data_IF_907317680971
#
_entry.id   IF_907317680971
#
_cell.length_a   1.000
_cell.length_b   1.000
_cell.length_c   1.000
_cell.angle_alpha   90.00
_cell.angle_beta   90.00
_cell.angle_gamma   90.00
#
_symmetry.space_group_name_H-M   'P 1'
#
loop_
_entity.id
_entity.type
_entity.pdbx_description
1 polymer ?
#
# COMPACT_ATOMS: atom_id res chain seq x y z
N UNK A 1 21.24 15.00 9.30
CA UNK A 1 19.75 14.74 9.07
C UNK A 1 18.79 15.69 8.30
N UNK A 2 18.54 16.65 8.76
CA UNK A 2 17.73 17.95 8.34
C UNK A 2 17.65 17.67 6.56
N UNK A 3 19.05 17.66 5.94
CA UNK A 3 18.98 18.14 4.49
C UNK A 3 18.42 17.00 4.01
N UNK A 4 18.50 15.53 4.42
CA UNK A 4 17.98 14.20 4.32
C UNK A 4 16.73 14.70 3.61
N UNK A 5 15.78 14.95 4.86
CA UNK A 5 14.48 15.32 4.60
C UNK A 5 14.06 16.15 3.71
N UNK A 6 15.39 17.09 3.08
CA UNK A 6 14.89 18.77 2.04
C UNK A 6 14.87 17.71 0.67
N UNK A 7 15.43 16.43 0.47
CA UNK A 7 15.61 15.86 -0.81
C UNK A 7 13.83 15.65 -1.00
N UNK A 8 13.72 16.27 -2.32
CA UNK A 8 12.37 16.29 -2.69
C UNK A 8 11.60 14.50 -3.22
N UNK A 9 12.60 13.38 -3.36
CA UNK A 9 12.11 11.93 -3.09
C UNK A 9 12.12 12.06 -2.07
N UNK A 10 12.54 12.32 -1.07
CA UNK A 10 12.13 11.51 0.29
C UNK A 10 11.34 12.12 0.51
N UNK A 11 10.92 13.35 0.45
CA UNK A 11 9.73 13.95 1.17
C UNK A 11 8.55 13.26 0.59
N UNK A 12 8.41 13.16 -1.01
CA UNK A 12 7.52 12.48 -1.62
C UNK A 12 7.16 10.81 -1.18
N UNK A 13 8.04 9.89 -1.08
CA UNK A 13 8.16 8.80 -0.61
C UNK A 13 7.22 9.09 1.34
N UNK A 14 7.66 9.66 1.99
CA UNK A 14 7.36 9.76 3.45
C UNK A 14 5.85 10.53 3.36
N UNK A 15 5.75 11.46 2.66
CA UNK A 15 4.15 11.89 2.29
C UNK A 15 3.45 11.01 1.86
N UNK A 16 3.23 9.84 0.82
CA UNK A 16 2.95 9.04 0.41
C UNK A 16 2.40 7.61 1.43
N UNK A 17 3.75 7.21 2.24
CA UNK A 17 4.13 6.53 3.36
C UNK A 17 3.23 6.87 4.10
N UNK A 18 2.53 8.10 4.67
CA UNK A 18 1.88 8.72 5.42
C UNK A 18 0.69 8.51 5.38
N UNK A 19 0.35 9.08 4.19
CA UNK A 19 -1.06 8.79 3.45
C UNK A 19 -1.44 7.31 3.44
N UNK A 20 -0.34 6.35 2.82
CA UNK A 20 -1.14 4.77 3.76
C UNK A 20 -1.00 4.62 4.92
N UNK A 21 -0.28 4.94 6.01
CA UNK A 21 -0.54 4.78 7.28
C UNK A 21 -1.80 5.18 7.82
N UNK A 22 -1.84 6.34 7.43
CA UNK A 22 -3.22 7.03 8.00
C UNK A 22 -4.28 6.76 7.27
N UNK A 23 -4.80 5.90 6.28
CA UNK A 23 -5.56 4.90 5.42
C UNK A 23 -5.88 3.97 6.27
N UNK A 24 -4.15 3.09 6.72
CA UNK A 24 -4.72 2.05 7.47
C UNK A 24 -5.15 2.18 9.00
N UNK A 25 -4.19 3.16 9.55
CA UNK A 25 -4.92 3.92 11.15
C UNK A 25 -6.60 3.89 11.13
N UNK A 26 -6.80 5.11 9.87
CA UNK A 26 -8.44 4.53 9.90
C UNK A 26 -9.17 3.35 9.95
N UNK A 27 -8.71 2.54 8.76
CA UNK A 27 -9.43 1.27 8.70
C UNK A 27 -9.34 0.73 10.35
N UNK A 28 -8.44 0.20 11.08
CA UNK A 28 -7.95 -0.24 11.44
C UNK A 28 -8.62 0.52 12.91
N UNK A 29 -8.86 1.65 13.09
CA UNK A 29 -9.61 2.01 13.87
C UNK A 29 -11.26 1.95 14.02
N UNK A 30 -11.86 1.25 12.67
CA UNK A 30 -13.34 1.42 12.57
C UNK A 30 -13.20 -0.25 12.88
N UNK A 31 -12.38 -1.29 12.64
CA UNK A 31 -12.19 -2.42 12.98
C UNK A 31 -12.53 -2.63 14.66
N UNK A 32 -11.67 -1.78 15.01
CA UNK A 32 -11.77 -2.07 16.66
C UNK A 32 -12.76 -1.40 17.55
N UNK A 33 -13.67 -0.88 16.60
CA UNK A 33 -15.14 -0.28 16.85
C UNK A 33 -16.19 -1.75 17.02
N UNK A 34 -16.11 -2.14 15.69
CA UNK A 34 -16.82 -3.10 15.21
C UNK A 34 -16.13 -4.58 16.16
N UNK A 35 -15.08 -4.50 16.34
CA UNK A 35 -14.45 -5.59 17.24
C UNK A 35 -15.40 -5.36 18.32
N UNK A 36 -15.02 -3.94 18.81
CA UNK A 36 -15.54 -3.87 20.79
C UNK A 36 -17.40 -3.94 20.73
N UNK A 37 -17.78 -3.22 19.56
CA UNK A 37 -19.46 -3.53 20.08
C UNK A 37 -19.93 -5.39 19.74
N UNK A 38 -18.99 -6.44 18.85
CA UNK A 38 -19.30 -7.75 18.64
C UNK A 38 -18.66 -8.01 20.11
N UNK A 39 -17.39 -8.03 20.70
CA UNK A 39 -17.34 -7.85 22.02
C UNK A 39 -18.80 -7.72 23.18
N UNK A 40 -19.24 -6.88 23.21
CA UNK A 40 -19.57 -6.10 23.87
C UNK A 40 -21.28 -6.66 23.73
N UNK A 41 -21.60 -6.96 22.93
CA UNK A 41 -22.99 -8.00 22.33
C UNK A 41 -22.56 -9.71 22.71
N UNK A 42 -20.87 -9.91 23.04
CA UNK A 42 -20.52 -11.30 23.40
C UNK A 42 -20.67 -11.10 24.81
N UNK A 43 -21.01 -10.35 26.13
CA UNK A 43 -20.75 -10.27 26.94
C UNK A 43 -22.14 -10.78 28.12
N UNK A 44 -21.61 -11.29 28.99
CA UNK A 44 -22.85 -12.34 29.71
C UNK A 44 -23.23 -13.84 29.22
N UNK A 45 -22.38 -14.29 28.17
CA UNK A 45 -22.49 -15.67 27.20
C UNK A 45 -21.67 -16.23 28.21
N UNK A 46 -21.97 -17.86 29.22
CA UNK A 46 -21.56 -18.45 30.06
C UNK A 46 -20.97 -19.66 29.74
N UNK A 47 -22.14 -20.75 30.08
CA UNK A 47 -22.11 -22.13 29.51
C UNK A 47 -22.22 -22.23 28.45
N UNK A 48 -22.03 -23.29 27.89
CA UNK A 48 -21.86 -24.22 26.65
C UNK A 48 -22.84 -25.20 26.90
N UNK A 49 -23.76 -25.53 26.07
CA UNK A 49 -24.56 -26.96 25.99
C UNK A 49 -24.68 -27.59 24.46
N UNK A 50 -24.96 -28.32 24.17
CA UNK A 50 -25.34 -28.57 22.69
C UNK A 50 -26.99 -28.58 22.81
N UNK A 51 -27.60 -27.51 21.67
CA UNK A 51 -28.63 -27.13 21.02
C UNK A 51 -29.39 -28.50 19.78
N UNK A 52 -30.47 -28.51 19.77
CA UNK A 52 -30.73 -28.92 17.97
C UNK A 52 -31.56 -27.92 17.74
N UNK A 53 -31.38 -27.29 16.35
CA UNK A 53 -31.92 -26.38 15.50
C UNK A 53 -33.09 -27.20 15.35
N UNK A 54 -34.03 -26.56 15.21
CA UNK A 54 -35.61 -26.55 14.82
C UNK A 54 -36.13 -25.67 13.92
N UNK A 55 -35.86 -25.16 12.99
CA UNK A 55 -35.95 -24.28 12.60
C UNK A 55 -35.11 -22.78 11.52
N UNK A 56 -35.33 -23.06 10.21
CA UNK A 56 -34.55 -21.63 9.86
C UNK A 56 -35.54 -20.28 9.30
N UNK A 57 -35.30 -18.99 9.60
CA UNK A 57 -36.21 -18.18 9.26
C UNK A 57 -35.71 -17.00 8.69
N UNK A 58 -34.93 -16.79 7.52
CA UNK A 58 -34.61 -15.14 7.28
C UNK A 58 -33.30 -14.89 8.39
N UNK A 59 -32.03 -15.29 7.65
CA UNK A 59 -30.93 -15.43 8.24
C UNK A 59 -31.03 -15.61 9.88
N UNK A 60 -31.83 -16.12 10.55
CA UNK A 60 -31.84 -16.28 11.40
C UNK A 60 -32.27 -17.92 11.72
N UNK A 61 -31.41 -18.55 12.94
CA UNK A 61 -31.71 -20.28 13.39
C UNK A 61 -32.75 -20.22 14.73
N UNK A 62 -33.29 -21.13 14.97
CA UNK A 62 -33.93 -21.30 16.38
C UNK A 62 -33.60 -22.86 16.57
N UNK A 63 -33.29 -22.46 17.52
CA UNK A 63 -32.10 -24.01 18.43
C UNK A 63 -33.02 -23.99 19.80
N UNK A 64 -33.23 -25.08 19.64
CA UNK A 64 -33.05 -25.48 21.85
C UNK A 64 -32.49 -26.24 22.26
N UNK A 65 -32.20 -26.01 23.60
CA UNK A 65 -31.44 -26.64 23.99
C UNK A 65 -31.72 -26.81 25.83
N UNK A 66 -31.24 -27.82 26.94
CA UNK A 66 -31.53 -28.12 28.17
C UNK A 66 -30.41 -27.17 28.76
N UNK A 67 -31.38 -26.34 30.04
CA UNK A 67 -31.08 -25.40 31.00
C UNK A 67 -30.95 -25.93 31.76
N UNK A 68 -29.89 -26.17 32.92
CA UNK A 68 -29.98 -27.06 34.23
C UNK A 68 -31.21 -26.66 35.39
N UNK A 69 -31.91 -27.26 36.05
CA UNK A 69 -32.73 -26.93 36.57
C UNK A 69 -33.94 -26.12 35.68
N UNK A 70 -34.50 -25.54 34.42
CA UNK A 70 -35.03 -25.46 33.81
C UNK A 70 -35.79 -26.35 32.58
N UNK A 71 -37.14 -26.35 32.15
CA UNK A 71 -37.63 -26.74 31.10
C UNK A 71 -36.50 -26.15 29.56
N UNK A 72 -36.45 -27.11 28.84
CA UNK A 72 -36.08 -26.98 27.62
C UNK A 72 -36.30 -25.04 26.88
N UNK A 73 -35.30 -24.64 26.41
CA UNK A 73 -35.06 -23.32 26.10
C UNK A 73 -35.44 -23.27 24.54
N UNK A 74 -35.93 -22.42 24.06
CA UNK A 74 -35.93 -22.16 22.45
C UNK A 74 -34.99 -20.68 22.45
N UNK A 75 -34.55 -20.56 21.46
CA UNK A 75 -33.63 -19.11 21.61
C UNK A 75 -33.53 -18.73 19.81
N UNK A 76 -33.95 -17.70 19.10
CA UNK A 76 -33.11 -17.23 17.78
C UNK A 76 -32.40 -16.65 17.64
N UNK A 77 -31.50 -17.01 16.84
CA UNK A 77 -30.26 -16.44 16.56
C UNK A 77 -29.88 -16.26 15.59
N UNK A 78 -29.78 -15.52 15.21
CA UNK A 78 -29.19 -14.31 14.04
C UNK A 78 -27.81 -14.66 13.69
N UNK A 79 -27.54 -15.44 12.29
CA UNK A 79 -26.11 -15.91 11.54
C UNK A 79 -26.00 -14.77 10.57
N UNK A 80 -24.35 -15.18 10.27
CA UNK A 80 -23.94 -14.26 9.41
C UNK A 80 -23.34 -15.27 8.19
N UNK A 81 -23.83 -16.60 8.35
CA UNK A 81 -22.98 -17.45 7.47
C UNK A 81 -24.02 -19.06 7.00
N UNK A 82 -24.06 -19.63 6.59
CA UNK A 82 -24.85 -20.75 5.62
C UNK A 82 -25.21 -21.16 6.68
N UNK A 83 -27.15 -21.70 7.16
CA UNK A 83 -27.54 -21.95 8.32
C UNK A 83 -27.08 -23.53 8.31
N UNK A 84 -27.21 -23.79 9.83
CA UNK A 84 -26.90 -25.38 10.03
C UNK A 84 -28.06 -26.10 9.38
N UNK A 85 -27.59 -27.37 8.85
CA UNK A 85 -29.00 -28.41 8.90
C UNK A 85 -30.47 -28.27 9.62
N UNK A 86 -31.81 -28.26 9.88
CA UNK A 86 -32.41 -28.41 10.62
C UNK A 86 -32.42 -29.78 11.54
N UNK A 87 -32.72 -30.19 12.28
CA UNK A 87 -32.10 -31.32 13.36
C UNK A 87 -31.12 -31.71 13.86
N UNK A 88 -29.90 -30.23 13.15
CA UNK A 88 -28.45 -30.28 13.98
C UNK A 88 -28.05 -30.28 14.74
N UNK A 89 -27.07 -30.74 15.24
CA UNK A 89 -26.74 -30.64 16.61
C UNK A 89 -25.42 -29.85 17.24
N UNK A 90 -25.37 -28.55 17.64
CA UNK A 90 -24.48 -27.59 17.50
C UNK A 90 -24.43 -26.98 18.74
N UNK A 91 -22.98 -26.82 18.96
CA UNK A 91 -22.56 -26.05 20.40
C UNK A 91 -23.47 -24.57 20.62
N UNK A 92 -24.05 -24.26 21.24
CA UNK A 92 -24.55 -23.50 22.07
C UNK A 92 -24.31 -22.89 23.08
N UNK A 93 -23.66 -21.60 23.12
CA UNK A 93 -23.63 -20.45 24.24
C UNK A 93 -24.70 -19.81 25.13
N UNK A 94 -25.11 -19.44 26.02
CA UNK A 94 -26.32 -19.04 26.39
C UNK A 94 -26.06 -18.56 27.89
N UNK A 95 -26.89 -16.70 28.03
CA UNK A 95 -27.00 -15.68 29.26
C UNK A 95 -27.62 -17.04 30.31
N UNK A 96 -26.69 -17.12 31.38
CA UNK A 96 -27.66 -17.85 32.45
C UNK A 96 -28.88 -17.10 32.95
N UNK A 97 -28.91 -15.46 33.07
CA UNK A 97 -29.53 -14.67 33.23
C UNK A 97 -31.17 -14.51 32.67
N UNK A 98 -30.50 -14.90 31.02
CA UNK A 98 -31.78 -14.57 30.42
C UNK A 98 -31.51 -15.98 29.03
N UNK A 99 -31.57 -16.93 29.13
CA UNK A 99 -31.04 -18.01 28.21
C UNK A 99 -32.03 -18.04 27.16
N UNK A 100 -33.01 -16.98 26.78
CA UNK A 100 -33.45 -17.18 25.31
C UNK A 100 -32.12 -16.07 24.45
N UNK A 101 -31.45 -15.58 25.29
CA UNK A 101 -30.06 -14.73 24.80
C UNK A 101 -28.86 -15.86 24.59
N UNK A 102 -29.18 -16.40 23.15
CA UNK A 102 -28.24 -17.47 22.93
C UNK A 102 -27.08 -17.30 21.75
N UNK A 103 -25.58 -18.04 21.66
CA UNK A 103 -24.83 -17.53 19.96
C UNK A 103 -24.78 -19.10 19.86
N UNK A 104 -24.51 -19.44 18.96
CA UNK A 104 -23.96 -20.73 18.12
C UNK A 104 -23.16 -19.98 16.84
N UNK A 105 -22.10 -21.10 16.40
CA UNK A 105 -21.21 -21.19 15.44
C UNK A 105 -22.20 -20.56 14.16
N UNK A 106 -21.04 -19.06 13.50
CA UNK A 106 -21.84 -18.64 12.31
C UNK A 106 -23.49 -17.61 12.69
N UNK A 107 -23.26 -17.55 14.22
CA UNK A 107 -23.85 -16.32 14.89
C UNK A 107 -23.30 -14.66 14.48
N UNK A 108 -23.73 -13.81 14.09
CA UNK A 108 -23.67 -12.38 13.67
C UNK A 108 -22.51 -11.82 14.11
N UNK A 109 -22.90 -11.55 15.65
CA UNK A 109 -21.28 -11.51 16.75
C UNK A 109 -20.06 -11.49 16.66
N UNK A 110 -20.64 -12.76 16.75
CA UNK A 110 -18.92 -14.20 16.94
C UNK A 110 -18.36 -14.18 15.04
N UNK A 111 -19.33 -13.94 14.13
CA UNK A 111 -18.23 -13.76 12.53
C UNK A 111 -17.93 -12.40 12.57
N UNK A 112 -18.66 -11.59 12.96
CA UNK A 112 -17.92 -9.60 12.94
C UNK A 112 -17.04 -9.48 13.87
N UNK A 113 -17.15 -10.59 15.53
CA UNK A 113 -15.97 -10.24 16.04
C UNK A 113 -14.73 -11.12 15.13
N UNK A 114 -14.57 -12.48 14.73
CA UNK A 114 -13.62 -13.03 13.92
C UNK A 114 -13.03 -12.14 12.75
N UNK A 115 -14.16 -11.24 11.75
CA UNK A 115 -13.72 -10.74 10.75
C UNK A 115 -12.84 -9.57 11.26
N UNK A 116 -13.56 -8.69 11.80
CA UNK A 116 -13.02 -7.42 12.58
C UNK A 116 -11.34 -7.85 13.22
N UNK A 117 -10.99 -9.13 13.82
CA UNK A 117 -9.91 -9.39 14.43
C UNK A 117 -8.43 -9.21 13.22
N UNK A 118 -9.36 -10.11 12.23
CA UNK A 118 -8.54 -10.96 10.87
C UNK A 118 -8.51 -9.37 10.45
N UNK A 119 -9.17 -8.22 9.76
CA UNK A 119 -8.84 -7.29 9.11
C UNK A 119 -7.81 -6.50 9.57
N UNK A 120 -8.20 -6.41 11.59
CA UNK A 120 -7.34 -5.55 12.03
C UNK A 120 -5.78 -6.11 11.92
N UNK A 121 -5.51 -7.33 11.63
CA UNK A 121 -4.51 -8.15 11.67
C UNK A 121 -3.55 -7.82 10.28
N UNK A 122 -4.64 -7.78 9.10
CA UNK A 122 -3.74 -7.50 7.56
C UNK A 122 -3.49 -6.51 8.05
N UNK A 123 -4.58 -5.46 8.42
CA UNK A 123 -3.93 -3.98 8.50
C UNK A 123 -2.14 -3.50 8.91
N UNK A 124 -2.34 -4.62 10.45
CA UNK A 124 -1.27 -4.01 10.88
C UNK A 124 -0.06 -4.08 9.82
N UNK A 125 -0.59 -5.62 9.42
CA UNK A 125 0.61 -6.34 8.60
C UNK A 125 1.13 -5.14 7.22
N UNK A 126 -0.10 -4.59 6.83
CA UNK A 126 0.18 -4.08 5.35
C UNK A 126 0.50 -2.92 6.06
N UNK A 127 0.94 -2.18 7.21
CA UNK A 127 1.25 -0.90 7.67
C UNK A 127 2.72 -0.98 8.00
N UNK A 128 3.17 -2.66 8.56
CA UNK A 128 4.68 -2.75 8.68
C UNK A 128 5.31 -2.94 7.73
N UNK A 129 4.88 -3.46 6.49
CA UNK A 129 5.14 -4.21 5.30
C UNK A 129 5.59 -2.61 4.59
N UNK A 130 4.68 -1.63 4.63
CA UNK A 130 4.94 0.06 4.34
C UNK A 130 6.42 0.51 4.68
N UNK A 131 6.29 0.12 6.29
CA UNK A 131 7.41 0.51 7.31
C UNK A 131 8.69 0.14 6.73
N UNK A 132 8.76 -1.21 6.74
CA UNK A 132 10.25 -2.42 6.52
C UNK A 132 10.34 -1.73 4.79
N UNK A 133 9.43 -1.62 4.13
CA UNK A 133 9.95 -1.78 2.51
C UNK A 133 10.51 -0.04 2.49
N UNK A 134 9.86 0.67 3.26
CA UNK A 134 10.22 2.29 3.04
C UNK A 134 11.44 2.50 3.46
N UNK A 135 12.05 2.10 4.89
CA UNK A 135 13.06 2.18 5.37
C UNK A 135 14.06 1.40 5.16
N UNK A 136 13.92 0.15 4.19
CA UNK A 136 14.82 -0.74 3.44
C UNK A 136 15.51 0.12 2.17
N UNK A 137 13.99 0.92 1.52
CA UNK A 137 14.46 1.67 -0.07
C UNK A 137 15.41 2.91 0.64
N UNK A 138 15.16 3.52 1.58
CA UNK A 138 16.08 4.87 2.44
C UNK A 138 17.32 4.34 2.77
N UNK A 139 17.55 3.24 3.17
CA UNK A 139 18.97 2.59 3.37
C UNK A 139 19.53 2.52 1.87
N UNK A 140 18.97 1.67 0.75
CA UNK A 140 19.81 0.92 -0.01
C UNK A 140 20.11 2.21 -0.85
N UNK A 141 19.21 3.18 -1.24
CA UNK A 141 18.57 3.98 -2.18
C UNK A 141 19.47 5.51 -2.13
N UNK A 142 19.19 5.78 -1.09
CA UNK A 142 19.85 7.13 -0.51
C UNK A 142 20.85 6.87 0.22
N UNK A 143 20.65 6.39 1.32
CA UNK A 143 22.23 6.38 2.61
C UNK A 143 23.41 5.48 2.56
N UNK A 144 23.26 4.17 1.82
CA UNK A 144 24.30 3.70 1.08
C UNK A 144 24.86 4.44 -0.50
N UNK A 145 24.30 4.54 -1.25
CA UNK A 145 24.86 5.51 -2.59
C UNK A 145 25.57 6.81 -2.01
N UNK A 146 25.23 7.77 -0.49
CA UNK A 146 25.49 8.90 -0.33
C UNK A 146 26.71 9.15 0.34
N UNK A 147 26.94 7.64 1.01
CA UNK A 147 28.48 7.13 1.20
C UNK A 147 29.30 6.40 0.73
N UNK A 148 28.86 5.91 -0.42
CA UNK A 148 29.92 5.64 -1.51
C UNK A 148 31.01 6.48 -1.65
N UNK A 149 31.97 5.73 -2.94
CA UNK A 149 32.93 6.41 -2.85
C UNK A 149 32.76 7.36 -4.13
N UNK A 150 33.37 8.31 -4.47
CA UNK A 150 33.33 8.95 -6.07
C UNK A 150 34.22 8.49 -6.78
N UNK A 151 33.71 7.86 -7.79
CA UNK A 151 35.06 7.48 -8.93
C UNK A 151 34.72 8.47 -10.10
N UNK A 152 35.53 8.12 -11.14
CA UNK A 152 35.80 9.51 -12.25
C UNK A 152 34.57 9.47 -12.85
N UNK A 153 34.80 10.98 -13.63
CA UNK A 153 33.61 11.24 -14.09
C UNK A 153 33.22 10.61 -15.35
N UNK A 154 31.96 9.86 -15.82
CA UNK A 154 31.71 9.55 -16.97
C UNK A 154 30.76 10.00 -17.66
N UNK A 155 30.45 10.08 -18.72
CA UNK A 155 29.81 10.73 -19.72
C UNK A 155 28.63 9.98 -19.44
N UNK A 156 27.49 11.10 -19.77
CA UNK A 156 25.90 10.50 -19.36
C UNK A 156 24.89 11.05 -20.16
N UNK A 157 24.08 10.34 -20.53
CA UNK A 157 22.83 11.05 -21.10
C UNK A 157 21.65 10.94 -20.26
N UNK A 158 20.55 12.05 -20.07
CA UNK A 158 19.34 11.86 -19.58
C UNK A 158 18.36 11.47 -20.18
N UNK A 159 17.72 10.03 -20.24
CA UNK A 159 16.45 9.30 -21.14
C UNK A 159 15.29 9.68 -19.99
N UNK A 160 14.07 9.92 -21.17
CA UNK A 160 12.61 9.72 -20.08
C UNK A 160 12.09 8.98 -21.04
N UNK A 161 11.49 7.30 -20.33
CA UNK A 161 11.02 6.41 -21.08
C UNK A 161 9.21 6.30 -19.73
N UNK A 162 8.65 6.30 -21.16
CA UNK A 162 6.82 6.29 -20.85
C UNK A 162 6.60 5.13 -21.21
N UNK A 163 5.88 4.48 -20.21
CA UNK A 163 5.43 3.23 -20.16
C UNK A 163 3.67 2.98 -20.19
N UNK A 164 3.13 3.54 -20.92
CA UNK A 164 1.54 4.09 -20.78
C UNK A 164 1.44 5.35 -20.37
N UNK A 165 0.96 5.56 -19.54
CA UNK A 165 0.54 7.07 -18.46
C UNK A 165 1.42 7.17 -17.46
N UNK A 166 2.95 5.98 -17.18
CA UNK A 166 3.64 6.33 -16.18
C UNK A 166 4.90 6.45 -16.89
N UNK A 167 5.41 7.85 -16.87
CA UNK A 167 6.88 8.36 -16.78
C UNK A 167 7.99 8.45 -16.06
N UNK A 168 9.02 7.80 -16.57
CA UNK A 168 10.19 7.53 -15.74
C UNK A 168 11.37 8.18 -16.14
N UNK A 169 12.52 8.81 -15.21
CA UNK A 169 13.34 9.33 -15.92
C UNK A 169 15.14 8.20 -15.56
N UNK A 170 15.80 8.26 -16.48
CA UNK A 170 16.66 7.49 -16.39
C UNK A 170 18.34 8.01 -16.96
N UNK A 171 19.17 7.60 -16.45
CA UNK A 171 20.46 7.76 -17.14
C UNK A 171 21.09 6.75 -17.49
N UNK A 172 21.71 7.14 -18.85
CA UNK A 172 21.95 6.30 -19.95
C UNK A 172 23.72 6.25 -19.61
N UNK A 173 24.67 5.47 -19.16
CA UNK A 173 26.63 5.84 -19.14
C UNK A 173 26.60 5.32 -20.82
N UNK A 174 27.33 6.34 -21.68
CA UNK A 174 28.28 6.37 -22.98
C UNK A 174 29.00 4.99 -22.81
N UNK A 175 29.74 4.67 -22.41
CA UNK A 175 31.01 4.13 -21.93
C UNK A 175 31.04 2.65 -21.49
N UNK A 176 31.94 1.54 -21.53
CA UNK A 176 31.83 0.40 -20.79
C UNK A 176 32.12 0.60 -19.33
N UNK A 177 31.32 -0.16 -18.57
CA UNK A 177 29.91 -0.62 -19.02
C UNK A 177 28.62 0.47 -19.42
N UNK A 178 27.98 -0.11 -20.43
CA UNK A 178 26.72 0.72 -20.66
C UNK A 178 25.76 0.43 -19.67
N UNK A 179 25.20 1.02 -18.98
CA UNK A 179 24.10 0.99 -17.50
C UNK A 179 23.45 2.23 -17.71
N UNK A 180 22.08 1.50 -17.32
CA UNK A 180 20.65 2.43 -17.49
C UNK A 180 20.19 2.36 -16.36
N UNK A 181 20.32 3.66 -15.56
CA UNK A 181 20.33 3.67 -14.16
C UNK A 181 19.32 4.66 -14.03
N UNK A 182 17.72 4.44 -13.62
CA UNK A 182 16.76 4.77 -13.17
C UNK A 182 17.10 5.73 -11.59
N UNK A 183 16.38 7.38 -12.03
CA UNK A 183 17.01 8.20 -11.13
C UNK A 183 15.87 8.90 -10.74
N UNK A 184 15.60 9.05 -9.34
CA UNK A 184 14.35 9.89 -9.25
C UNK A 184 14.25 11.19 -9.48
N UNK A 185 12.73 11.94 -10.11
CA UNK A 185 13.07 13.07 -10.94
C UNK A 185 13.75 14.17 -9.94
N UNK A 186 14.99 15.33 -10.06
CA UNK A 186 15.47 16.12 -9.98
C UNK A 186 15.54 17.29 -10.98
N UNK A 187 14.73 18.77 -10.76
CA UNK A 187 14.87 19.79 -11.87
C UNK A 187 16.23 20.05 -12.43
N UNK A 188 16.99 19.47 -12.05
CA UNK A 188 18.79 19.81 -12.51
C UNK A 188 18.62 18.38 -13.73
N UNK A 189 17.67 17.37 -13.67
CA UNK A 189 17.76 16.58 -15.36
C UNK A 189 17.04 17.02 -16.13
N UNK A 190 16.68 18.18 -15.88
CA UNK A 190 15.57 19.01 -17.03
C UNK A 190 16.77 19.87 -18.13
N UNK A 191 17.31 20.20 -17.36
CA UNK A 191 18.62 21.21 -17.96
C UNK A 191 20.11 20.30 -18.52
N UNK A 192 19.69 19.31 -17.92
CA UNK A 192 21.26 18.20 -18.01
C UNK A 192 21.69 18.05 -19.71
N UNK A 193 22.91 18.63 -20.43
CA UNK A 193 23.48 18.22 -21.72
C UNK A 193 23.56 17.07 -22.12
N UNK A 194 23.62 16.71 -23.42
CA UNK A 194 23.69 15.52 -23.83
C UNK A 194 24.72 15.48 -24.51
N UNK A 195 26.04 15.05 -23.95
CA UNK A 195 26.67 14.33 -22.77
C UNK A 195 27.17 15.17 -22.18
N UNK A 196 26.94 14.94 -20.55
CA UNK A 196 27.15 15.61 -20.13
C UNK A 196 28.38 14.66 -18.54
N UNK A 197 29.05 15.04 -18.50
CA UNK A 197 30.27 14.61 -17.33
C UNK A 197 29.67 14.51 -16.38
N UNK A 198 29.63 13.06 -15.41
CA UNK A 198 29.30 13.20 -14.25
C UNK A 198 29.64 12.23 -13.00
N UNK A 199 30.35 12.71 -12.15
CA UNK A 199 30.84 11.47 -11.12
C UNK A 199 29.68 10.31 -10.72
N UNK A 200 30.40 9.37 -10.40
CA UNK A 200 30.00 8.06 -10.25
C UNK A 200 29.98 7.54 -8.64
N UNK A 201 28.68 7.86 -7.87
CA UNK A 201 28.61 7.31 -6.60
C UNK A 201 28.94 6.01 -6.14
N UNK A 202 29.91 4.83 -6.29
CA UNK A 202 29.95 3.13 -6.18
C UNK A 202 30.39 2.70 -7.41
N UNK A 203 30.38 1.97 -7.68
CA UNK A 203 30.82 0.98 -9.04
C UNK A 203 29.56 0.41 -9.82
N UNK A 204 29.56 0.98 -10.99
CA UNK A 204 29.01 0.68 -12.22
C UNK A 204 28.61 -0.97 -12.24
N UNK A 205 29.39 -2.10 -12.27
CA UNK A 205 29.86 -3.42 -12.77
C UNK A 205 29.45 -3.82 -11.27
N UNK A 206 28.97 -3.22 -10.12
CA UNK A 206 28.80 -4.49 -8.98
C UNK A 206 27.90 -3.84 -8.38
N UNK A 207 27.25 -2.74 -8.15
CA UNK A 207 26.80 -1.79 -7.39
C UNK A 207 24.90 -2.14 -8.25
N UNK A 208 24.49 -2.19 -7.38
CA UNK A 208 23.12 -2.23 -8.03
C UNK A 208 22.18 -0.72 -7.67
N UNK A 209 22.88 -0.22 -6.38
CA UNK A 209 22.31 1.58 -6.68
C UNK A 209 22.83 2.44 -6.81
N UNK A 210 23.42 3.21 -7.62
CA UNK A 210 24.23 4.02 -7.61
C UNK A 210 23.76 4.95 -8.23
N UNK A 211 24.10 6.14 -7.52
CA UNK A 211 23.46 7.17 -7.35
C UNK A 211 24.78 8.20 -8.27
N UNK A 212 24.33 9.48 -8.92
CA UNK A 212 25.37 10.33 -9.45
C UNK A 212 25.66 11.59 -9.15
N UNK A 213 26.68 12.24 -9.28
CA UNK A 213 27.00 13.46 -8.99
C UNK A 213 26.93 14.90 -10.19
N UNK A 214 26.21 15.64 -10.27
CA UNK A 214 26.20 16.68 -11.19
C UNK A 214 26.16 18.30 -10.69
N UNK A 215 27.30 18.41 -10.87
CA UNK A 215 27.09 20.07 -10.51
C UNK A 215 27.71 20.15 -9.08
N UNK A 216 28.07 19.16 -8.21
CA UNK A 216 27.82 19.35 -6.29
C UNK A 216 26.20 18.82 -6.09
N UNK A 217 25.40 18.46 -7.17
CA UNK A 217 23.96 17.78 -6.49
C UNK A 217 24.02 16.36 -6.93
N UNK A 218 23.60 15.71 -5.60
CA UNK A 218 22.92 13.89 -5.74
C UNK A 218 21.77 14.17 -6.64
N UNK A 219 22.11 13.08 -7.44
CA UNK A 219 20.83 12.07 -8.26
C UNK A 219 21.06 10.96 -7.60
N UNK A 220 19.86 10.81 -6.95
CA UNK A 220 19.35 9.33 -6.13
C UNK A 220 19.18 8.12 -7.03
N UNK A 221 19.54 6.93 -7.35
CA UNK A 221 18.82 6.00 -7.93
C UNK A 221 17.30 6.15 -7.52
N UNK A 222 16.27 5.43 -8.39
CA UNK A 222 14.58 5.03 -8.02
C UNK A 222 14.79 3.79 -8.31
N UNK A 223 15.98 2.97 -8.28
CA UNK A 223 16.21 1.27 -8.86
C UNK A 223 17.02 0.94 -9.16
N UNK A 224 17.15 -0.80 -9.31
CA UNK A 224 18.13 -0.55 -9.61
C UNK A 224 18.97 -0.71 -11.28
N UNK A 225 20.14 -0.29 -11.49
CA UNK A 225 20.74 -0.11 -12.82
C UNK A 225 20.85 -1.50 -13.37
N UNK A 226 20.58 -1.15 -14.68
CA UNK A 226 20.26 -2.27 -15.52
C UNK A 226 21.42 -2.22 -17.02
N UNK A 227 21.91 -3.62 -17.59
CA UNK A 227 22.40 -3.56 -18.47
C UNK A 227 21.98 -3.28 -20.10
N UNK A 228 20.07 -3.55 -20.15
CA UNK A 228 19.56 -3.47 -20.94
C UNK A 228 18.30 -1.98 -21.02
N UNK A 229 18.54 -1.47 -22.21
CA UNK A 229 17.41 -0.46 -22.20
C UNK A 229 16.11 -1.20 -21.98
N UNK A 230 15.15 0.30 -20.74
CA UNK A 230 14.01 -0.03 -20.53
C UNK A 230 13.11 -0.24 -21.20
N UNK A 231 11.93 -1.07 -21.36
CA UNK A 231 10.95 -1.17 -22.28
C UNK A 231 10.14 0.50 -22.06
N UNK A 232 9.45 1.16 -23.25
CA UNK A 232 8.76 2.05 -23.43
C UNK A 232 9.32 2.81 -24.66
N UNK A 233 8.09 4.06 -24.55
CA UNK A 233 8.86 5.03 -25.21
C UNK A 233 9.64 6.39 -25.15
N UNK A 234 10.74 5.88 -25.55
CA UNK A 234 11.70 7.18 -24.94
C UNK A 234 11.77 8.29 -25.90
N UNK A 235 12.37 9.00 -24.80
CA UNK A 235 12.50 10.31 -25.09
C UNK A 235 13.75 11.38 -24.17
N UNK A 236 14.81 11.53 -25.16
CA UNK A 236 16.08 12.09 -25.44
C UNK A 236 16.28 13.68 -24.88
N UNK A 237 17.35 14.39 -23.99
CA UNK A 237 17.25 15.53 -23.80
C UNK A 237 18.01 16.25 -25.53
N UNK A 238 17.59 17.76 -25.58
CA UNK A 238 18.56 18.09 -26.89
C UNK A 238 20.11 17.94 -26.44
N UNK A 239 20.84 17.37 -27.55
CA UNK A 239 22.19 17.40 -27.69
C UNK A 239 22.83 19.17 -27.43
N UNK A 240 22.09 20.07 -27.83
CA UNK A 240 22.65 21.64 -27.72
C UNK A 240 21.53 22.28 -26.13
N UNK A 241 22.59 22.97 -25.05
CA UNK A 241 22.03 23.45 -24.50
C UNK A 241 21.07 24.99 -24.73
N UNK A 242 19.76 24.26 -24.28
CA UNK A 242 18.11 24.76 -24.68
C UNK A 242 17.87 25.42 -23.37
N UNK A 243 18.06 27.04 -23.62
CA UNK A 243 17.79 28.33 -22.97
C UNK A 243 16.33 27.91 -22.16
N UNK A 244 15.29 27.31 -22.81
CA UNK A 244 13.50 27.00 -22.56
C UNK A 244 14.13 26.12 -21.38
N UNK A 245 14.72 25.16 -21.36
CA UNK A 245 15.20 24.48 -20.78
C UNK A 245 16.35 24.43 -19.46
N UNK A 246 17.01 25.40 -19.80
CA UNK A 246 17.82 25.53 -18.46
C UNK A 246 17.09 26.55 -17.61
N UNK A 247 15.68 27.24 -17.80
CA UNK A 247 14.71 28.40 -17.44
C UNK A 247 13.86 27.39 -16.91
N UNK A 248 13.27 26.34 -17.06
CA UNK A 248 12.68 25.35 -16.58
C UNK A 248 13.41 24.42 -15.69
N UNK A 249 14.14 24.24 -15.60
CA UNK A 249 15.33 23.79 -14.82
C UNK A 249 15.29 24.00 -13.58
N UNK A 250 15.26 26.16 -13.52
CA UNK A 250 15.67 26.65 -12.44
C UNK A 250 14.20 26.59 -11.49
N UNK A 251 12.98 26.29 -12.32
CA UNK A 251 11.85 26.76 -11.54
C UNK A 251 11.39 25.54 -10.84
N UNK A 252 11.07 25.37 -9.76
CA UNK A 252 10.78 24.43 -8.98
C UNK A 252 9.53 23.68 -9.25
N UNK A 253 9.35 22.71 -9.37
CA UNK A 253 8.18 21.71 -9.77
C UNK A 253 7.47 21.15 -8.55
N UNK A 254 6.35 21.86 -8.57
CA UNK A 254 5.62 21.89 -7.06
C UNK A 254 4.95 20.55 -7.11
N UNK A 255 4.78 19.95 -5.88
CA UNK A 255 4.40 17.99 -5.29
C UNK A 255 3.19 18.33 -6.22
N UNK A 256 2.16 18.59 -5.97
CA UNK A 256 0.90 18.63 -6.91
C UNK A 256 0.94 18.06 -8.22
N UNK A 257 1.98 18.71 -8.79
CA UNK A 257 2.49 18.24 -10.44
C UNK A 257 3.02 16.54 -10.44
N UNK A 258 3.66 16.47 -9.53
CA UNK A 258 4.22 14.46 -8.75
C UNK A 258 3.22 14.19 -8.69
N UNK A 259 1.84 14.29 -7.87
CA UNK A 259 0.84 13.54 -7.82
C UNK A 259 -0.08 13.26 -8.95
N UNK A 260 -0.20 14.35 -9.93
CA UNK A 260 -1.13 14.49 -11.38
C UNK A 260 -0.17 13.27 -11.95
N UNK A 261 1.20 12.94 -11.77
CA UNK A 261 1.82 11.98 -12.33
C UNK A 261 1.95 10.84 -11.78
N UNK A 262 1.39 10.50 -10.72
CA UNK A 262 1.27 8.99 -10.71
C UNK A 262 -0.60 8.86 -10.14
N UNK A 263 -1.20 9.82 -10.60
CA UNK A 263 -3.17 9.59 -10.48
C UNK A 263 -3.37 7.97 -11.37
N UNK A 264 -2.27 8.15 -12.62
CA UNK A 264 -2.84 7.25 -13.36
C UNK A 264 -2.51 5.31 -12.23
N UNK A 265 -1.48 5.61 -11.48
CA UNK A 265 -1.27 4.35 -10.49
C UNK A 265 -2.52 4.00 -9.47
N UNK A 266 -4.04 5.00 -9.44
CA UNK A 266 -5.01 4.70 -9.02
C UNK A 266 -5.90 4.53 -9.29
N UNK A 267 -5.73 4.40 -10.76
CA UNK A 267 -6.92 4.20 -11.78
C UNK A 267 -7.48 2.05 -11.43
N UNK A 268 -6.55 1.88 -11.25
CA UNK A 268 -7.32 0.26 -10.63
C UNK A 268 -7.83 -0.44 -9.07
N UNK A 269 -7.56 1.33 -8.41
CA UNK A 269 -8.36 1.37 -7.40
C UNK A 269 -9.85 0.73 -7.31
N UNK A 270 -10.79 1.67 -7.93
CA UNK A 270 -11.93 1.14 -7.95
C UNK A 270 -12.84 0.06 -8.10
N UNK A 271 -11.79 -0.34 -9.15
CA UNK A 271 -12.38 -1.58 -10.12
C UNK A 271 -12.02 -2.96 -9.13
N UNK A 272 -10.89 -2.76 -8.04
CA UNK A 272 -10.76 -3.43 -7.13
C UNK A 272 -11.46 -3.78 -5.80
N UNK A 273 -11.81 -2.59 -5.37
CA UNK A 273 -13.12 -1.64 -4.81
C UNK A 273 -14.17 -2.76 -5.05
N UNK A 274 -14.85 -3.05 -5.90
CA UNK A 274 -16.01 -2.98 -6.44
C UNK A 274 -15.91 -4.81 -6.72
N UNK A 275 -14.52 -4.98 -7.03
CA UNK A 275 -14.55 -6.50 -6.85
C UNK A 275 -14.95 -6.98 -5.36
N UNK A 276 -14.20 -6.47 -4.81
CA UNK A 276 -14.02 -6.72 -3.18
C UNK A 276 -15.27 -6.93 -2.26
N UNK A 277 -16.17 -5.67 -2.67
CA UNK A 277 -17.15 -5.27 -2.10
C UNK A 277 -18.12 -6.42 -2.60
N UNK A 278 -18.02 -6.71 -3.91
CA UNK A 278 -19.43 -8.08 -4.12
C UNK A 278 -18.76 -9.18 -3.94
N UNK A 279 -17.62 -9.48 -3.45
CA UNK A 279 -16.93 -10.82 -3.08
C UNK A 279 -17.57 -10.87 -1.18
N UNK A 280 -17.83 -9.98 -0.49
CA UNK A 280 -17.38 -9.88 0.82
C UNK A 280 -18.70 -9.17 1.49
N UNK A 281 -19.78 -9.06 0.07
CA UNK A 281 -21.04 -8.65 0.65
C UNK A 281 -20.78 -7.15 1.14
N UNK A 282 -20.07 -6.36 1.46
CA UNK A 282 -19.71 -4.99 2.07
C UNK A 282 -20.49 -4.08 1.96
N UNK A 283 -21.05 -3.81 0.23
CA UNK A 283 -21.66 -3.05 -0.25
C UNK A 283 -21.03 -1.81 -0.75
N UNK A 284 -21.36 -0.53 -0.33
CA UNK A 284 -20.55 0.81 -0.86
C UNK A 284 -19.70 1.16 0.10
N UNK A 285 -19.81 0.87 1.60
CA UNK A 285 -18.67 1.42 2.99
C UNK A 285 -17.71 0.05 2.36
N UNK A 286 -17.44 -0.80 1.85
CA UNK A 286 -16.70 -1.90 1.60
C UNK A 286 -15.88 -1.34 0.13
N UNK A 287 -17.01 -1.05 -0.40
CA UNK A 287 -15.97 -0.26 -1.73
C UNK A 287 -15.47 0.83 -1.40
N UNK A 288 -16.32 1.67 -0.77
CA UNK A 288 -15.04 3.08 -0.32
C UNK A 288 -13.64 2.76 0.57
N UNK A 289 -13.45 1.28 1.91
CA UNK A 289 -12.59 1.38 2.17
C UNK A 289 -11.64 0.87 1.49
N UNK A 290 -12.11 -0.19 0.54
CA UNK A 290 -10.57 -0.93 -0.23
C UNK A 290 -10.39 0.44 -1.58
N UNK A 291 -11.26 1.03 -2.17
CA UNK A 291 -10.55 1.70 -3.15
C UNK A 291 -9.38 3.12 -2.36
N UNK A 292 -10.46 3.61 -1.20
CA UNK A 292 -9.22 4.37 -0.43
C UNK A 292 -8.07 3.84 -0.11
N UNK A 293 -7.81 2.67 0.59
CA UNK A 293 -6.68 2.18 0.50
C UNK A 293 -6.03 1.52 -0.84
N UNK A 294 -6.29 0.98 -1.91
CA UNK A 294 -5.50 0.78 -2.96
C UNK A 294 -5.08 1.94 -3.43
N UNK A 295 -6.05 2.99 -3.45
CA UNK A 295 -5.66 4.32 -4.31
C UNK A 295 -4.12 5.01 -3.39
N UNK A 296 -4.41 4.83 -1.77
CA UNK A 296 -3.17 5.15 -1.62
C UNK A 296 -1.99 4.37 -1.76
N UNK A 297 -2.16 2.91 -1.12
CA UNK A 297 -1.03 2.31 -2.11
C UNK A 297 -0.60 2.15 -3.23
N UNK A 298 -1.53 2.49 -4.57
CA UNK A 298 -0.89 3.29 -5.84
C UNK A 298 -0.07 3.99 -5.88
N UNK A 299 -0.17 5.25 -4.60
CA UNK A 299 0.60 6.59 -4.79
C UNK A 299 1.59 6.61 -3.48
N UNK A 300 1.71 5.31 -2.98
CA UNK A 300 2.83 5.18 -2.28
C UNK A 300 4.21 4.54 -3.34
N UNK A 301 3.48 3.04 -4.22
CA UNK A 301 4.50 2.69 -5.10
C UNK A 301 4.45 3.00 -6.17
N UNK A 302 3.87 4.50 -6.68
CA UNK A 302 4.34 5.22 -7.98
C UNK A 302 5.53 6.30 -7.27
N UNK A 303 5.54 6.46 -6.16
CA UNK A 303 6.62 7.36 -5.49
C UNK A 303 7.38 6.51 -5.18
N UNK A 304 7.72 5.38 -4.30
CA UNK A 304 8.78 4.23 -4.75
C UNK A 304 9.31 3.96 -5.99
N UNK A 305 8.58 4.15 -7.11
CA UNK A 305 9.22 3.83 -8.35
C UNK A 305 9.37 5.01 -9.20
N UNK A 306 9.81 6.16 -8.48
CA UNK A 306 10.40 7.17 -9.02
C UNK A 306 9.91 8.04 -10.56
N UNK A 307 8.67 8.40 -9.36
CA UNK A 307 7.90 9.12 -11.44
C UNK A 307 8.23 10.32 -11.90
N UNK A 308 8.53 11.06 -13.07
CA UNK A 308 8.95 11.67 -13.30
C UNK A 308 7.67 12.91 -14.01
N UNK A 309 7.14 14.15 -13.12
CA UNK A 309 6.39 14.97 -13.67
C UNK A 309 6.92 15.92 -14.55
N UNK A 310 8.21 15.61 -15.53
CA UNK A 310 8.74 17.02 -16.17
C UNK A 310 8.28 16.92 -17.36
#
# INVERSE_FOLDING_TARGET
MRDFLRLRPVRHILVTSGIVLLACAAVFALQLVEFGQARAALQGFGPQTTATVTGYSDGSATVRFAVPGRADVTATVELDSSPPADGARVPVRYDPANPARAVIPGATPLVTAERASTYATVTVVAALAVLVVTGFLLVTRFLRPARATARPAVPVRRVKVQRGLLTRSWVETDHAPRRWIPVYFSPSLIGLPSPAKVEVLGDLRQDRHVALRVDGEVLYPAGAARPSEPRGRRTDNPAEPDAERAEAASRPVPLRRQFRADLPALAVAPVVGVFWALVDGSGLTGWLVVTVLVAAFGFWWAALRGSDPS
#
